data_IF_795562766317
#
_entry.id   IF_795562766317
#
_cell.length_a   1.000
_cell.length_b   1.000
_cell.length_c   1.000
_cell.angle_alpha   90.00
_cell.angle_beta   90.00
_cell.angle_gamma   90.00
#
_symmetry.space_group_name_H-M   'P 1'
#
loop_
_entity.id
_entity.type
_entity.pdbx_description
1 polymer ?
#
# COMPACT_ATOMS: atom_id res chain seq x y z
N UNK A 1 -33.58 8.63 3.53
CA UNK A 1 -32.58 8.91 3.27
C UNK A 1 -31.17 9.08 4.35
N UNK A 2 -30.08 7.95 4.11
CA UNK A 2 -28.76 8.22 4.89
C UNK A 2 -28.58 9.33 5.04
N UNK A 3 -28.30 9.77 6.15
CA UNK A 3 -27.42 11.09 6.21
C UNK A 3 -26.03 11.17 5.73
N UNK A 4 -25.40 12.39 4.99
CA UNK A 4 -24.05 12.60 4.88
C UNK A 4 -23.26 11.86 5.95
N UNK A 5 -23.48 12.47 7.20
CA UNK A 5 -22.40 11.33 7.99
C UNK A 5 -22.80 9.75 8.24
N UNK A 6 -23.57 9.38 7.51
CA UNK A 6 -23.72 7.44 7.92
C UNK A 6 -22.72 7.32 6.22
N UNK A 7 -23.24 7.96 5.00
CA UNK A 7 -22.25 8.19 4.39
C UNK A 7 -20.73 8.00 4.36
N UNK A 8 -20.10 9.20 4.68
CA UNK A 8 -19.05 8.84 5.52
C UNK A 8 -18.21 8.00 6.21
N UNK A 9 -19.23 7.39 6.98
CA UNK A 9 -18.56 6.45 7.99
C UNK A 9 -18.90 5.25 7.33
N UNK A 10 -19.59 5.03 6.35
CA UNK A 10 -19.49 3.72 5.74
C UNK A 10 -17.92 3.67 4.47
N UNK A 11 -17.60 4.91 4.18
CA UNK A 11 -16.51 5.20 3.11
C UNK A 11 -15.55 4.88 3.94
N UNK A 12 -15.59 5.53 5.28
CA UNK A 12 -14.60 5.45 6.13
C UNK A 12 -13.83 3.89 6.54
N UNK A 13 -15.27 2.85 6.31
CA UNK A 13 -14.82 1.35 7.30
C UNK A 13 -14.53 0.57 5.90
N UNK A 14 -14.94 1.06 4.77
CA UNK A 14 -14.56 0.17 3.50
C UNK A 14 -13.03 0.55 3.22
N UNK A 15 -12.19 1.82 3.25
CA UNK A 15 -11.25 2.27 3.36
C UNK A 15 -10.18 1.30 4.76
N UNK A 16 -11.03 1.36 5.56
CA UNK A 16 -9.58 0.74 6.72
C UNK A 16 -9.80 -0.84 6.55
N UNK A 17 -10.93 -1.33 6.23
CA UNK A 17 -11.27 -3.11 5.74
C UNK A 17 -10.29 -3.21 4.61
N UNK A 18 -10.21 -2.41 3.62
CA UNK A 18 -9.40 -2.55 2.55
C UNK A 18 -8.10 -2.61 2.44
N UNK A 19 -7.29 -1.60 3.49
CA UNK A 19 -6.08 -1.58 4.19
C UNK A 19 -5.75 -3.05 4.76
N UNK A 20 -6.88 -3.45 5.84
CA UNK A 20 -6.30 -4.45 6.67
C UNK A 20 -5.98 -5.49 5.66
N UNK A 21 -6.86 -5.94 4.48
CA UNK A 21 -6.79 -7.13 3.54
C UNK A 21 -5.70 -7.05 2.72
N UNK A 22 -5.16 -5.81 2.38
CA UNK A 22 -3.95 -5.42 1.68
C UNK A 22 -5.01 -4.93 -0.36
N UNK A 23 -3.94 -4.79 -1.10
CA UNK A 23 -4.83 -4.38 -2.06
C UNK A 23 -5.34 -5.64 -3.21
N UNK A 24 -6.20 -5.43 -3.43
CA UNK A 24 -6.72 -7.16 -4.34
C UNK A 24 -5.69 -6.62 -5.59
N UNK A 25 -5.39 -7.75 -6.16
CA UNK A 25 -5.10 -8.35 -7.61
C UNK A 25 -6.27 -8.35 -8.43
N UNK A 26 -6.57 -7.80 -9.58
CA UNK A 26 -8.21 -8.18 -10.52
C UNK A 26 -8.14 -10.54 -10.45
N UNK A 27 -7.06 -10.82 -10.39
CA UNK A 27 -7.12 -12.07 -10.64
C UNK A 27 -7.90 -12.92 -8.76
N UNK A 28 -7.10 -12.13 -7.91
CA UNK A 28 -7.81 -12.49 -6.70
C UNK A 28 -8.83 -11.53 -6.07
N UNK A 29 -9.83 -10.85 -6.54
CA UNK A 29 -11.10 -10.16 -6.34
C UNK A 29 -12.06 -11.16 -6.35
N UNK A 30 -13.15 -11.49 -5.19
CA UNK A 30 -14.27 -12.19 -5.63
C UNK A 30 -14.85 -11.70 -6.91
N UNK A 31 -16.52 -12.35 -6.52
CA UNK A 31 -17.07 -11.47 -7.56
C UNK A 31 -17.83 -10.19 -7.60
N UNK A 32 -18.47 -9.71 -6.61
CA UNK A 32 -18.78 -8.66 -6.21
C UNK A 32 -17.52 -7.24 -6.89
N UNK A 33 -16.44 -7.45 -6.44
CA UNK A 33 -15.68 -6.55 -6.33
C UNK A 33 -14.92 -6.54 -8.10
N UNK A 34 -15.37 -7.28 -8.41
CA UNK A 34 -14.58 -7.86 -9.82
C UNK A 34 -16.19 -7.24 -11.03
N UNK A 35 -17.02 -7.19 -10.42
CA UNK A 35 -18.39 -7.13 -11.22
C UNK A 35 -18.41 -5.66 -11.34
N UNK A 36 -18.11 -4.80 -10.01
CA UNK A 36 -18.32 -3.27 -9.52
C UNK A 36 -16.94 -2.54 -10.43
N UNK A 37 -15.94 -3.41 -10.44
CA UNK A 37 -14.77 -3.29 -11.38
C UNK A 37 -15.13 -2.99 -12.94
N UNK A 38 -16.04 -4.13 -13.49
CA UNK A 38 -15.68 -4.34 -14.71
C UNK A 38 -17.10 -3.15 -15.14
N UNK A 39 -17.70 -2.88 -14.55
CA UNK A 39 -19.45 -2.04 -14.50
C UNK A 39 -19.26 -1.21 -15.92
N UNK A 40 -20.52 -1.69 -16.82
CA UNK A 40 -20.40 -1.07 -18.05
C UNK A 40 -19.76 -1.64 -18.85
N UNK A 41 -19.15 -3.05 -18.86
CA UNK A 41 -17.57 -3.38 -19.52
C UNK A 41 -16.59 -2.57 -19.71
N UNK A 42 -16.06 -1.35 -18.95
CA UNK A 42 -14.62 -0.60 -18.78
C UNK A 42 -14.62 -1.14 -17.00
N UNK A 43 -13.07 -1.24 -17.22
CA UNK A 43 -12.04 -1.26 -15.86
C UNK A 43 -11.32 0.87 -16.42
N UNK A 44 -11.80 1.46 -15.55
CA UNK A 44 -11.11 2.84 -16.01
C UNK A 44 -10.14 3.21 -14.80
N UNK A 45 -8.95 3.51 -15.32
CA UNK A 45 -7.75 3.86 -14.75
C UNK A 45 -7.47 5.41 -14.89
N UNK A 46 -8.14 6.12 -13.65
CA UNK A 46 -8.25 7.37 -13.55
C UNK A 46 -7.33 8.10 -12.66
N UNK A 47 -6.63 7.49 -12.16
CA UNK A 47 -5.23 7.58 -11.48
C UNK A 47 -4.48 6.37 -11.17
N UNK A 48 -3.15 6.43 -11.17
CA UNK A 48 -2.39 6.00 -10.92
C UNK A 48 -1.32 6.27 -9.44
N UNK A 49 -0.79 5.64 -8.76
CA UNK A 49 -0.35 5.59 -7.56
C UNK A 49 1.23 4.52 -7.70
N UNK A 50 2.47 5.26 -7.33
CA UNK A 50 3.55 3.68 -7.32
C UNK A 50 3.41 2.69 -6.17
N UNK A 51 3.25 1.59 -6.54
CA UNK A 51 2.91 0.47 -5.24
C UNK A 51 4.32 0.42 -4.77
N UNK A 52 4.73 0.96 -3.87
CA UNK A 52 5.67 1.61 -3.42
C UNK A 52 5.86 0.17 -1.78
N UNK A 53 7.22 -0.40 -2.04
CA UNK A 53 7.64 -1.65 -1.17
C UNK A 53 7.91 -1.12 0.55
N UNK A 54 7.82 -0.16 1.44
CA UNK A 54 8.62 0.30 2.28
C UNK A 54 8.22 -0.38 3.41
N UNK A 55 7.97 0.12 4.68
CA UNK A 55 7.18 -0.21 5.82
C UNK A 55 6.27 0.81 6.32
N UNK A 56 4.66 0.67 6.49
CA UNK A 56 3.60 1.71 6.50
C UNK A 56 4.06 2.63 7.84
N UNK A 57 4.24 3.72 7.51
CA UNK A 57 4.70 4.67 8.29
C UNK A 57 3.61 5.82 8.60
N UNK A 58 2.82 5.87 9.71
CA UNK A 58 1.92 7.03 10.09
C UNK A 58 2.61 7.80 10.61
N UNK A 59 2.25 9.61 10.53
CA UNK A 59 2.87 10.39 11.47
C UNK A 59 1.46 11.20 11.76
N UNK A 60 1.30 12.16 12.99
CA UNK A 60 0.59 13.34 13.06
C UNK A 60 0.36 13.83 14.53
N UNK A 61 -0.97 14.51 14.61
CA UNK A 61 -1.53 15.07 15.66
C UNK A 61 -1.93 15.17 16.08
N UNK A 62 -2.67 15.25 17.96
CA UNK A 62 -3.80 14.93 18.06
C UNK A 62 -4.09 15.81 19.44
N UNK A 63 -4.99 15.83 20.27
CA UNK A 63 -4.80 16.24 22.03
C UNK A 63 -3.56 16.39 22.53
N UNK A 64 -3.01 15.27 22.70
CA UNK A 64 -1.74 14.77 23.66
C UNK A 64 -0.74 14.86 22.84
N UNK A 65 -0.52 15.56 21.47
CA UNK A 65 0.55 16.03 20.60
C UNK A 65 0.76 15.23 19.78
N UNK A 66 2.39 15.11 19.13
CA UNK A 66 2.75 14.67 18.15
C UNK A 66 2.92 12.68 18.64
N UNK A 67 2.55 12.23 17.02
CA UNK A 67 2.60 10.92 17.55
C UNK A 67 2.92 10.07 16.14
N UNK A 68 3.58 9.07 16.14
CA UNK A 68 3.81 8.27 15.10
C UNK A 68 3.54 6.95 15.30
N UNK A 69 3.20 6.22 14.04
CA UNK A 69 2.96 4.48 13.95
C UNK A 69 3.17 3.88 12.94
N UNK A 70 3.53 2.40 12.94
CA UNK A 70 4.28 1.93 12.26
C UNK A 70 3.55 0.55 11.55
N UNK A 71 3.77 -0.49 11.15
CA UNK A 71 3.10 -1.34 10.42
C UNK A 71 2.47 -2.33 11.64
N UNK A 72 3.91 -2.54 12.42
CA UNK A 72 4.04 -3.17 13.53
C UNK A 72 3.19 -2.78 14.74
N UNK A 73 2.59 -1.42 15.00
CA UNK A 73 2.10 -1.04 15.87
C UNK A 73 0.83 -1.02 16.18
N UNK A 74 0.02 -1.57 15.13
CA UNK A 74 -1.54 -1.62 15.30
C UNK A 74 -1.77 -0.53 15.32
N UNK A 75 -3.00 0.40 16.45
CA UNK A 75 -3.66 1.48 16.84
C UNK A 75 -2.65 1.81 17.55
N UNK A 76 -1.40 1.64 18.06
CA UNK A 76 -0.89 2.25 19.35
C UNK A 76 0.25 3.77 18.45
N UNK A 77 -0.11 4.85 19.02
CA UNK A 77 0.66 5.51 19.02
C UNK A 77 1.57 6.31 19.65
N UNK A 78 2.85 6.14 19.05
CA UNK A 78 4.42 6.09 19.79
C UNK A 78 4.32 7.97 20.14
N UNK A 79 4.62 8.08 21.17
CA UNK A 79 4.66 9.42 21.46
C UNK A 79 6.29 9.79 22.06
N UNK A 80 7.13 9.12 22.10
CA UNK A 80 8.71 8.65 22.05
C UNK A 80 9.48 8.01 21.16
N UNK A 81 10.53 8.26 20.54
CA UNK A 81 11.15 7.52 20.20
C UNK A 81 11.53 5.59 20.74
N UNK A 82 11.55 5.80 22.40
CA UNK A 82 11.49 4.67 22.67
C UNK A 82 10.87 4.20 22.89
N UNK A 83 9.56 4.26 22.68
CA UNK A 83 8.54 3.79 22.67
C UNK A 83 8.03 2.49 21.62
N UNK A 84 8.82 3.14 20.78
CA UNK A 84 9.39 1.53 19.72
C UNK A 84 10.07 0.60 20.37
N UNK A 85 11.35 0.88 20.84
CA UNK A 85 11.74 0.28 21.20
C UNK A 85 11.44 -0.62 22.46
N UNK A 86 10.78 -0.48 23.20
CA UNK A 86 9.89 -0.89 24.44
C UNK A 86 8.81 -1.95 24.03
N UNK A 87 8.24 -1.51 22.50
CA UNK A 87 7.24 -2.24 22.34
C UNK A 87 7.21 -3.53 21.44
N UNK A 88 8.98 -3.46 20.89
CA UNK A 88 9.70 -4.63 20.07
C UNK A 88 10.01 -5.23 20.99
N UNK A 89 10.02 -4.85 22.53
CA UNK A 89 10.67 -5.71 23.75
C UNK A 89 9.30 -6.72 24.04
N UNK A 90 8.47 -5.61 24.72
CA UNK A 90 6.94 -6.54 24.87
C UNK A 90 6.71 -7.68 23.90
N UNK A 91 7.01 -7.13 22.41
CA UNK A 91 6.45 -8.49 21.83
C UNK A 91 6.90 -9.44 21.71
N UNK A 92 8.68 -9.13 21.68
CA UNK A 92 9.14 -10.62 21.93
C UNK A 92 9.23 -11.56 23.03
N UNK A 93 8.77 -10.53 23.93
CA UNK A 93 8.38 -11.19 25.53
C UNK A 93 6.79 -12.30 25.28
N UNK A 94 5.84 -11.47 24.72
CA UNK A 94 4.91 -11.99 24.12
C UNK A 94 4.66 -13.42 23.35
N UNK A 95 5.83 -12.92 22.09
CA UNK A 95 5.31 -13.89 21.16
C UNK A 95 7.06 -15.68 21.58
N UNK A 96 7.58 -14.89 22.74
CA UNK A 96 9.01 -16.14 22.59
C UNK A 96 9.78 -16.05 21.15
N UNK A 97 9.86 -14.91 20.10
CA UNK A 97 10.73 -14.37 19.27
C UNK A 97 11.82 -13.84 19.90
N UNK A 98 13.11 -14.11 19.35
CA UNK A 98 13.93 -13.03 18.88
C UNK A 98 14.10 -11.76 19.46
N UNK A 99 14.79 -10.97 20.18
CA UNK A 99 14.54 -9.60 20.03
C UNK A 99 15.27 -8.53 19.11
N UNK A 100 14.55 -8.24 17.80
CA UNK A 100 15.42 -7.70 17.02
C UNK A 100 14.88 -6.32 17.58
N UNK A 101 15.60 -5.05 17.42
CA UNK A 101 16.01 -3.66 17.79
C UNK A 101 15.64 -2.71 16.44
N UNK A 102 16.27 -3.60 15.00
CA UNK A 102 16.62 -3.12 13.87
C UNK A 102 15.79 -2.18 13.20
N UNK A 103 14.33 -2.81 13.47
CA UNK A 103 13.44 -1.97 12.82
C UNK A 103 12.81 -1.00 13.45
N UNK A 104 12.85 -1.38 14.60
CA UNK A 104 12.49 -0.45 16.25
C UNK A 104 13.17 1.12 15.85
N UNK A 105 14.14 0.61 16.13
CA UNK A 105 15.45 1.95 15.50
C UNK A 105 15.18 2.78 14.99
N UNK A 106 14.96 2.15 13.39
CA UNK A 106 14.68 2.94 12.27
C UNK A 106 13.23 3.41 12.15
N UNK A 107 12.22 2.99 12.89
CA UNK A 107 10.83 4.16 13.30
C UNK A 107 11.55 5.29 14.18
N UNK A 108 12.16 5.04 15.54
CA UNK A 108 12.19 5.75 16.25
C UNK A 108 13.38 6.93 15.49
N UNK A 109 14.23 6.74 14.93
CA UNK A 109 15.00 7.49 14.32
C UNK A 109 13.60 8.62 13.26
N UNK A 110 13.39 8.01 12.65
CA UNK A 110 12.12 8.57 11.92
C UNK A 110 11.55 9.99 12.80
N UNK A 111 10.64 9.46 13.59
CA UNK A 111 9.94 9.51 14.50
C UNK A 111 10.61 10.82 14.90
N UNK A 112 11.82 10.74 15.90
CA UNK A 112 12.41 11.85 16.49
C UNK A 112 12.51 12.93 15.42
N UNK A 113 13.53 12.32 13.93
CA UNK A 113 14.08 13.22 13.30
C UNK A 113 12.60 14.60 13.09
N UNK A 114 11.47 14.12 12.64
CA UNK A 114 9.89 14.31 12.38
C UNK A 114 9.63 15.34 13.74
N UNK A 115 9.68 15.01 14.80
CA UNK A 115 8.84 15.84 16.25
C UNK A 115 9.73 16.89 16.55
N UNK A 116 11.52 16.77 16.24
CA UNK A 116 12.49 17.41 15.99
C UNK A 116 11.77 19.06 14.94
N UNK A 117 10.97 18.60 13.84
CA UNK A 117 10.93 19.85 12.79
C UNK A 117 9.57 20.35 13.32
N UNK A 118 9.85 21.69 14.09
CA UNK A 118 8.97 22.65 14.44
C UNK A 118 8.12 22.97 13.59
N UNK A 119 8.37 23.37 12.40
CA UNK A 119 7.16 23.46 11.27
C UNK A 119 6.12 22.59 10.81
N UNK A 120 6.80 21.57 10.84
CA UNK A 120 5.81 20.27 10.60
C UNK A 120 5.39 20.10 11.92
N UNK A 121 5.55 20.17 13.27
CA UNK A 121 4.39 19.81 13.99
C UNK A 121 3.67 20.61 14.31
N UNK A 122 3.56 22.17 14.03
CA UNK A 122 3.12 23.11 14.11
C UNK A 122 1.91 22.95 12.95
N UNK A 123 2.35 22.70 11.28
CA UNK A 123 1.45 22.93 10.53
C UNK A 123 0.35 21.28 11.01
N UNK A 124 0.93 20.15 11.72
CA UNK A 124 0.29 19.23 12.05
C UNK A 124 -0.89 19.60 13.00
N UNK A 125 -0.12 20.29 13.90
CA UNK A 125 -1.39 20.70 14.85
C UNK A 125 -2.09 21.27 14.42
N UNK A 126 -1.96 22.75 14.01
CA UNK A 126 -3.45 23.63 13.09
C UNK A 126 -4.36 22.62 12.33
N UNK A 127 -3.71 21.79 11.27
CA UNK A 127 -4.52 20.65 10.99
C UNK A 127 -5.40 20.11 11.66
N UNK A 128 -5.14 19.61 12.90
CA UNK A 128 -5.54 18.78 13.92
C UNK A 128 -7.00 19.46 14.68
N UNK A 129 -6.35 20.67 14.94
CA UNK A 129 -7.48 21.65 15.52
C UNK A 129 -8.16 22.14 14.24
N UNK A 130 -8.35 22.22 13.21
CA UNK A 130 -9.57 22.16 12.08
C UNK A 130 -9.79 21.52 11.29
N UNK A 131 -9.50 20.00 12.52
CA UNK A 131 -9.96 18.57 11.56
C UNK A 131 -10.78 17.93 12.56
N UNK A 132 -11.17 18.35 13.90
CA UNK A 132 -11.64 18.21 14.74
C UNK A 132 -11.30 17.41 15.98
N UNK A 133 -9.86 17.79 16.12
CA UNK A 133 -8.79 17.04 17.00
C UNK A 133 -7.77 16.19 16.61
N UNK A 134 -8.00 15.41 15.48
CA UNK A 134 -6.48 14.24 15.19
C UNK A 134 -6.46 14.92 13.51
N UNK A 135 -5.33 14.75 13.27
CA UNK A 135 -4.69 14.95 11.70
C UNK A 135 -3.64 13.81 11.34
N UNK A 136 -3.44 13.45 10.24
CA UNK A 136 -2.35 11.91 10.48
C UNK A 136 -1.97 12.14 8.75
N UNK A 137 -0.58 11.88 8.79
CA UNK A 137 -0.39 11.62 6.88
C UNK A 137 0.59 10.31 7.37
N UNK A 138 0.57 9.60 5.91
CA UNK A 138 0.55 8.13 5.79
C UNK A 138 0.98 7.62 4.73
N UNK A 139 2.36 7.27 5.17
CA UNK A 139 3.10 6.91 3.43
C UNK A 139 3.68 5.43 4.22
N UNK A 140 4.98 4.99 3.30
CA UNK A 140 5.81 4.44 3.53
C UNK A 140 7.41 4.88 3.92
N UNK A 141 7.91 4.31 4.96
CA UNK A 141 9.19 4.81 5.59
C UNK A 141 10.46 3.72 4.94
N UNK A 142 11.65 4.18 3.64
CA UNK A 142 12.23 3.65 3.82
C UNK A 142 13.90 3.86 4.23
N UNK A 143 14.40 2.73 5.08
CA UNK A 143 15.25 3.10 5.21
C UNK A 143 16.55 2.15 5.72
N UNK A 144 17.92 2.32 5.26
CA UNK A 144 18.91 1.55 5.09
C UNK A 144 18.82 0.17 6.07
N UNK A 145 18.52 0.40 7.29
CA UNK A 145 18.15 -0.61 8.69
C UNK A 145 17.06 -1.08 8.52
N UNK A 146 16.04 -0.82 7.35
CA UNK A 146 14.85 -1.62 7.28
C UNK A 146 15.01 -2.55 5.71
N UNK A 147 16.04 -2.09 5.29
CA UNK A 147 17.07 -2.50 3.67
C UNK A 147 16.89 -4.01 3.98
N UNK A 148 16.36 -5.05 3.18
CA UNK A 148 16.89 -6.31 3.22
C UNK A 148 18.40 -6.44 2.72
N UNK A 149 19.69 -7.29 2.67
CA UNK A 149 20.82 -6.91 2.42
C UNK A 149 20.58 -7.80 0.41
N UNK A 150 21.43 -7.01 -0.02
CA UNK A 150 20.80 -7.38 -1.43
C UNK A 150 22.23 -8.13 -2.10
N UNK A 151 21.73 -9.31 -2.65
CA UNK A 151 23.09 -10.68 -3.07
C UNK A 151 23.84 -9.46 -3.98
N UNK A 152 23.63 -8.31 -4.78
CA UNK A 152 23.84 -7.49 -5.48
C UNK A 152 25.20 -6.40 -4.70
N UNK A 153 26.41 -6.55 -5.10
CA UNK A 153 27.51 -5.58 -4.95
C UNK A 153 27.36 -4.04 -5.50
N UNK A 154 26.28 -3.76 -5.57
CA UNK A 154 26.01 -2.50 -6.34
C UNK A 154 25.50 -1.38 -6.27
N UNK A 155 25.81 -1.33 -4.10
CA UNK A 155 25.42 -0.23 -3.44
C UNK A 155 23.98 0.19 -3.76
N UNK A 156 22.71 -0.92 -4.09
CA UNK A 156 21.58 -0.90 -4.25
C UNK A 156 20.94 -1.20 -2.62
N UNK A 157 19.84 -0.52 -2.73
CA UNK A 157 18.80 -1.12 -1.40
C UNK A 157 17.51 -1.70 -1.68
N UNK A 158 17.72 -3.11 -1.73
CA UNK A 158 16.33 -3.37 -1.91
C UNK A 158 15.43 -3.90 -1.17
N UNK A 159 14.13 -3.85 -1.37
CA UNK A 159 12.69 -4.08 -0.56
C UNK A 159 12.26 -4.84 -1.25
N UNK A 160 12.02 -6.07 -1.11
CA UNK A 160 11.05 -6.95 -1.49
C UNK A 160 10.71 -7.26 -2.80
N UNK A 161 12.22 -6.90 -3.72
CA UNK A 161 12.11 -6.93 -4.89
C UNK A 161 12.30 -6.17 -5.80
N UNK A 162 12.32 -5.04 -5.02
CA UNK A 162 12.54 -3.60 -5.30
C UNK A 162 13.83 -2.97 -4.70
N UNK A 163 14.53 -2.19 -5.90
CA UNK A 163 16.11 -1.48 -5.75
C UNK A 163 15.43 0.19 -5.91
N UNK A 164 16.14 0.41 -4.75
CA UNK A 164 16.06 2.09 -4.41
C UNK A 164 16.95 2.26 -4.28
N UNK A 165 17.88 3.76 -5.02
CA UNK A 165 18.63 4.30 -4.87
C UNK A 165 19.12 4.69 -3.84
N UNK A 166 20.31 4.24 -2.99
CA UNK A 166 20.51 4.91 -1.50
C UNK A 166 21.22 6.30 -1.39
N UNK A 167 21.10 7.03 -2.57
CA UNK A 167 21.62 7.95 -2.80
C UNK A 167 20.29 9.91 -2.91
N UNK A 168 19.31 8.75 -2.76
CA UNK A 168 17.75 9.48 -2.50
C UNK A 168 17.44 9.03 -1.11
N UNK A 169 17.98 8.32 -0.40
CA UNK A 169 17.90 8.05 1.41
C UNK A 169 18.37 9.20 1.81
N UNK A 170 17.91 9.97 2.67
CA UNK A 170 18.20 10.93 3.76
C UNK A 170 19.16 10.02 4.64
N UNK A 171 19.70 10.68 5.68
CA UNK A 171 20.51 10.03 6.57
C UNK A 171 19.93 9.11 7.43
N UNK A 172 18.54 8.91 8.04
CA UNK A 172 17.39 8.46 8.78
C UNK A 172 16.87 7.52 7.85
N UNK A 173 16.30 8.10 6.16
CA UNK A 173 15.64 7.71 5.77
C UNK A 173 14.42 8.57 4.50
N UNK A 174 13.82 7.76 4.13
CA UNK A 174 12.87 8.42 2.98
C UNK A 174 11.68 8.43 3.16
N UNK A 175 10.64 9.00 3.42
CA UNK A 175 9.10 8.91 3.69
C UNK A 175 8.40 9.07 2.20
N UNK A 176 7.56 8.17 1.60
CA UNK A 176 7.10 8.02 0.69
C UNK A 176 5.58 8.37 0.64
N UNK A 177 4.62 9.57 0.80
CA UNK A 177 3.33 9.55 1.12
C UNK A 177 2.37 9.41 0.22
N UNK A 178 1.67 8.77 0.32
CA UNK A 178 0.18 8.09 -0.32
C UNK A 178 -0.60 9.23 -0.55
N UNK A 179 -0.44 9.95 -1.76
CA UNK A 179 -1.28 10.91 -2.38
C UNK A 179 -2.52 10.75 -2.24
N UNK A 180 -3.02 9.65 -2.50
CA UNK A 180 -4.29 9.16 -2.88
C UNK A 180 -5.22 8.86 -1.20
N UNK A 181 -4.69 8.66 -0.59
CA UNK A 181 -5.51 8.71 0.46
C UNK A 181 -6.24 9.83 1.18
N UNK A 182 -7.59 9.54 1.77
CA UNK A 182 -8.23 11.00 2.13
C UNK A 182 -7.44 11.04 3.65
N UNK A 183 -6.97 10.62 4.25
CA UNK A 183 -5.59 11.40 5.66
C UNK A 183 -4.84 12.43 5.10
N UNK A 184 -4.41 11.83 3.79
CA UNK A 184 -3.58 12.96 3.17
C UNK A 184 -3.87 13.96 2.01
N UNK A 185 -5.20 13.92 1.72
CA UNK A 185 -5.46 14.78 1.65
C UNK A 185 -5.84 16.11 1.99
N UNK A 186 -5.68 17.53 1.61
CA UNK A 186 -5.87 18.78 2.15
C UNK A 186 -4.13 19.24 2.91
N UNK A 187 -3.24 18.26 2.57
CA UNK A 187 -1.73 18.21 3.50
C UNK A 187 -1.15 18.92 2.46
N UNK A 188 -0.29 20.09 2.18
CA UNK A 188 0.40 20.44 1.12
C UNK A 188 1.68 19.58 1.46
N UNK A 189 2.19 18.49 0.19
CA UNK A 189 2.80 17.64 -0.04
C UNK A 189 4.45 18.87 -0.11
N UNK A 190 4.37 19.76 -0.95
CA UNK A 190 5.38 20.41 -1.60
C UNK A 190 5.86 21.13 -0.38
N UNK A 191 5.10 21.71 0.47
CA UNK A 191 5.56 22.53 1.99
C UNK A 191 6.40 21.33 2.82
N UNK A 192 6.14 20.39 2.98
CA UNK A 192 6.41 19.43 3.01
C UNK A 192 8.28 19.12 3.22
N UNK A 193 7.89 18.59 1.87
CA UNK A 193 9.37 18.76 0.84
C UNK A 193 10.48 20.03 1.08
N UNK A 194 9.77 21.02 1.00
CA UNK A 194 10.95 22.22 1.63
C UNK A 194 11.06 22.34 2.64
N UNK A 195 10.28 22.21 3.57
CA UNK A 195 10.37 22.41 5.62
C UNK A 195 11.44 21.36 6.00
N UNK A 196 11.51 20.08 5.67
CA UNK A 196 12.31 18.97 5.63
C UNK A 196 13.91 18.82 5.32
N UNK A 197 14.14 19.51 4.44
CA UNK A 197 15.66 19.18 4.15
C UNK A 197 16.59 19.02 5.27
N UNK A 198 16.26 19.69 6.53
CA UNK A 198 17.34 19.44 7.32
C UNK A 198 16.87 18.33 8.67
N UNK A 199 15.66 17.92 8.02
CA UNK A 199 15.65 16.59 9.29
C UNK A 199 16.53 15.59 9.19
N UNK A 200 17.55 15.21 7.48
CA UNK A 200 17.76 13.90 7.54
C UNK A 200 16.77 13.07 6.70
N UNK A 201 15.58 13.58 6.87
CA UNK A 201 14.58 12.20 6.16
C UNK A 201 13.98 13.41 4.97
N UNK A 202 14.17 12.08 3.91
CA UNK A 202 13.58 12.74 2.74
C UNK A 202 12.13 12.67 2.54
N UNK A 203 11.31 13.71 1.56
CA UNK A 203 9.92 13.42 1.50
C UNK A 203 9.44 13.07 -0.10
N UNK A 204 8.73 12.26 -0.25
CA UNK A 204 8.16 12.37 -1.94
C UNK A 204 7.00 11.94 -1.69
N UNK A 205 6.05 11.63 -2.57
CA UNK A 205 4.85 11.52 -2.76
C UNK A 205 4.81 10.37 -3.50
N UNK A 206 3.69 8.72 -3.61
CA UNK A 206 3.39 8.47 -4.80
C UNK A 206 2.66 8.46 -6.16
N UNK A 207 2.59 9.78 -6.23
CA UNK A 207 2.10 10.64 -7.47
C UNK A 207 2.77 10.03 -8.84
N UNK A 208 1.75 9.41 -9.66
CA UNK A 208 2.00 9.31 -11.16
C UNK A 208 0.98 10.01 -12.23
N UNK A 209 2.15 10.80 -12.60
CA UNK A 209 1.04 11.63 -14.17
C UNK A 209 1.28 10.67 -15.39
N UNK A 210 -0.45 10.23 -15.21
CA UNK A 210 -0.84 10.06 -16.33
C UNK A 210 -1.71 10.19 -17.21
N UNK A 211 -2.21 10.05 -18.47
CA UNK A 211 -3.60 10.70 -18.81
C UNK A 211 -4.66 9.54 -18.47
N UNK A 212 -6.05 10.04 -17.89
CA UNK A 212 -6.95 9.17 -17.48
C UNK A 212 -7.13 8.12 -18.62
N UNK A 213 -7.69 7.10 -18.79
CA UNK A 213 -8.02 5.93 -19.89
C UNK A 213 -9.05 4.55 -18.75
N UNK A 214 -9.64 3.93 -20.16
CA UNK A 214 -9.80 3.14 -19.74
C UNK A 214 -9.73 1.91 -20.81
N UNK A 215 -10.00 0.85 -20.13
CA UNK A 215 -9.77 -0.78 -20.91
C UNK A 215 -11.20 -0.88 -21.27
N UNK A 216 -11.55 -1.34 -22.18
CA UNK A 216 -12.46 -1.99 -22.76
C UNK A 216 -12.40 -3.57 -22.56
N UNK A 217 -13.29 -4.42 -21.75
CA UNK A 217 -13.93 -5.44 -21.17
C UNK A 217 -15.19 -6.03 -21.66
N UNK A 218 -15.94 -5.63 -22.37
CA UNK A 218 -17.32 -6.13 -23.10
C UNK A 218 -17.03 -7.34 -23.26
N UNK A 219 -16.68 -7.99 -23.98
CA UNK A 219 -16.47 -9.10 -24.42
C UNK A 219 -16.17 -10.00 -22.91
N UNK A 220 -15.30 -9.76 -22.49
CA UNK A 220 -15.08 -10.69 -20.60
C UNK A 220 -16.23 -10.58 -19.86
N UNK A 221 -17.56 -9.34 -19.75
CA UNK A 221 -18.50 -9.59 -18.92
C UNK A 221 -19.27 -9.92 -19.38
N UNK A 222 -19.69 -9.88 -20.83
CA UNK A 222 -20.21 -10.86 -21.68
C UNK A 222 -20.26 -12.25 -21.47
N UNK A 223 -19.06 -12.82 -21.31
CA UNK A 223 -18.74 -14.46 -20.99
C UNK A 223 -19.07 -14.44 -19.29
N UNK A 224 -18.84 -13.04 -18.45
CA UNK A 224 -19.40 -13.28 -17.09
C UNK A 224 -20.84 -13.95 -16.70
N UNK A 225 -21.55 -13.67 -17.78
CA UNK A 225 -23.10 -13.84 -17.56
C UNK A 225 -23.63 -15.17 -17.89
N UNK A 226 -22.53 -16.28 -18.09
CA UNK A 226 -22.70 -17.82 -18.47
C UNK A 226 -21.23 -17.98 -17.12
N UNK A 227 -21.62 -17.54 -16.01
CA UNK A 227 -20.91 -18.27 -14.61
C UNK A 227 -22.05 -18.25 -13.41
N UNK A 228 -22.30 -19.25 -13.01
CA UNK A 228 -23.05 -19.55 -12.11
C UNK A 228 -22.64 -19.28 -10.46
N UNK A 229 -23.18 -17.34 -10.44
CA UNK A 229 -23.02 -16.55 -9.22
C UNK A 229 -23.33 -17.28 -8.13
N UNK A 230 -24.46 -17.92 -7.84
CA UNK A 230 -25.14 -18.37 -6.55
C UNK A 230 -24.06 -19.61 -6.24
N UNK A 231 -23.66 -20.17 -7.27
CA UNK A 231 -22.80 -21.54 -6.75
C UNK A 231 -21.47 -21.22 -6.60
N UNK A 232 -21.06 -20.09 -6.96
CA UNK A 232 -19.64 -19.04 -6.48
C UNK A 232 -19.55 -18.98 -5.11
N UNK A 233 -20.95 -18.14 -4.56
CA UNK A 233 -21.38 -17.56 -3.13
C UNK A 233 -21.64 -19.07 -2.10
N UNK A 234 -22.45 -19.84 -2.83
CA UNK A 234 -22.57 -20.93 -2.17
C UNK A 234 -21.17 -21.69 -1.19
N UNK A 235 -21.78 -22.19 0.36
CA UNK A 235 -21.13 -22.98 0.68
C UNK A 235 -20.73 -23.82 0.02
N UNK A 236 -19.29 -24.79 0.19
CA UNK A 236 -18.59 -25.77 -0.31
C UNK A 236 -19.05 -26.88 0.31
N UNK A 237 -19.83 -28.21 -0.51
CA UNK A 237 -20.64 -29.33 -0.14
C UNK A 237 -20.08 -30.68 -0.82
N UNK A 238 -20.03 -31.88 -0.45
CA UNK A 238 -19.54 -32.94 -1.52
C UNK A 238 -20.52 -32.97 -2.88
N UNK A 239 -21.78 -32.38 -2.18
CA UNK A 239 -22.60 -32.50 -3.46
C UNK A 239 -22.34 -31.20 -4.82
N UNK A 240 -22.27 -30.10 -4.07
CA UNK A 240 -21.49 -28.99 -5.22
C UNK A 240 -20.03 -28.87 -5.56
N UNK A 241 -19.66 -29.89 -4.86
CA UNK A 241 -17.62 -29.27 -5.31
C UNK A 241 -17.31 -29.37 -6.45
N UNK A 242 -17.48 -30.35 -7.17
CA UNK A 242 -17.13 -30.70 -8.62
C UNK A 242 -18.05 -29.43 -9.16
N UNK A 243 -19.12 -29.09 -9.40
CA UNK A 243 -20.05 -27.63 -9.96
C UNK A 243 -19.22 -26.30 -9.77
N UNK A 244 -18.61 -26.34 -8.50
CA UNK A 244 -18.53 -25.22 -7.86
C UNK A 244 -16.66 -24.95 -8.46
N UNK A 245 -15.91 -26.42 -8.27
CA UNK A 245 -14.76 -25.92 -9.24
C UNK A 245 -14.92 -25.69 -10.53
N UNK A 246 -15.68 -26.50 -11.55
CA UNK A 246 -15.73 -26.14 -12.88
C UNK A 246 -16.24 -23.92 -12.86
N UNK A 247 -16.94 -24.08 -12.25
CA UNK A 247 -17.26 -22.62 -12.05
C UNK A 247 -16.50 -21.46 -11.93
N UNK A 248 -15.65 -21.77 -10.59
CA UNK A 248 -14.60 -21.27 -9.78
C UNK A 248 -13.66 -20.93 -11.33
N UNK A 249 -13.29 -21.73 -11.83
CA UNK A 249 -12.20 -22.19 -12.95
C UNK A 249 -12.47 -20.95 -14.10
N UNK A 250 -13.86 -21.13 -14.75
CA UNK A 250 -14.39 -20.22 -15.26
C UNK A 250 -14.66 -18.65 -14.93
N UNK A 251 -14.88 -18.36 -13.99
CA UNK A 251 -14.23 -17.03 -13.42
C UNK A 251 -13.34 -16.25 -12.93
N UNK A 252 -12.40 -17.37 -12.64
CA UNK A 252 -10.61 -17.23 -12.55
C UNK A 252 -10.38 -16.90 -14.45
N UNK A 253 -10.65 -17.85 -15.23
CA UNK A 253 -9.96 -17.63 -16.80
C UNK A 253 -10.59 -15.99 -17.31
N UNK A 254 -11.39 -15.48 -16.72
CA UNK A 254 -12.49 -14.48 -17.25
C UNK A 254 -11.48 -13.45 -16.64
N UNK A 255 -11.26 -13.38 -15.23
CA UNK A 255 -10.49 -12.63 -14.13
C UNK A 255 -9.43 -12.33 -14.93
N UNK A 256 -8.21 -13.64 -15.61
CA UNK A 256 -6.88 -13.37 -15.95
C UNK A 256 -7.08 -12.72 -17.29
N UNK A 257 -8.40 -13.09 -18.14
CA UNK A 257 -8.17 -12.24 -19.74
C UNK A 257 -8.54 -10.61 -19.33
N UNK A 258 -8.85 -10.56 -18.04
CA UNK A 258 -9.65 -8.69 -17.65
C UNK A 258 -7.99 -8.16 -17.06
N UNK A 259 -7.48 -9.34 -16.29
CA UNK A 259 -6.19 -8.71 -15.65
C UNK A 259 -4.70 -8.46 -16.62
N UNK A 260 -4.78 -9.47 -17.43
CA UNK A 260 -3.99 -9.30 -18.68
C UNK A 260 -4.08 -8.09 -19.87
N UNK A 261 -5.66 -7.65 -20.33
CA UNK A 261 -5.64 -6.39 -20.85
C UNK A 261 -5.19 -4.73 -20.20
N UNK A 262 -5.63 -4.98 -18.78
CA UNK A 262 -5.71 -3.93 -17.76
C UNK A 262 -3.45 -3.79 -17.39
N UNK A 263 -2.86 -5.37 -17.55
CA UNK A 263 -1.87 -4.69 -17.21
C UNK A 263 -0.86 -4.77 -18.50
N UNK A 264 -1.06 -4.76 -19.88
CA UNK A 264 -0.87 -4.08 -21.34
C UNK A 264 -0.84 -2.67 -21.04
N UNK A 265 -2.61 -2.48 -21.17
CA UNK A 265 -2.72 -0.98 -20.50
C UNK A 265 -1.75 -0.22 -19.97
N UNK A 266 -2.07 -0.52 -18.96
CA UNK A 266 -0.77 0.03 -17.90
C UNK A 266 0.78 0.17 -18.11
N UNK A 267 1.23 -1.01 -18.95
CA UNK A 267 2.71 -1.02 -19.45
C UNK A 267 2.73 0.23 -20.49
N UNK A 268 1.39 0.08 -21.38
CA UNK A 268 1.51 1.18 -22.71
C UNK A 268 2.03 2.35 -22.62
N UNK A 269 1.07 2.72 -20.68
CA UNK A 269 1.14 4.38 -20.16
C UNK A 269 3.05 4.62 -20.22
N UNK A 270 3.47 3.83 -20.53
CA UNK A 270 5.05 4.00 -20.22
C UNK A 270 5.49 5.16 -18.90
N UNK A 271 4.98 4.66 -17.93
CA UNK A 271 5.27 5.53 -16.56
C UNK A 271 6.48 5.07 -16.05
N UNK A 272 7.28 6.23 -16.19
CA UNK A 272 9.03 5.59 -15.61
C UNK A 272 8.82 5.44 -14.39
N UNK A 273 9.10 4.95 -13.44
CA UNK A 273 9.15 4.42 -12.12
C UNK A 273 10.10 5.84 -11.42
N UNK A 274 9.43 6.95 -10.91
CA UNK A 274 10.48 8.07 -9.83
C UNK A 274 11.35 7.40 -9.10
N UNK A 275 11.45 5.67 -8.52
CA UNK A 275 11.84 5.58 -7.46
C UNK A 275 13.34 4.56 -8.04
N UNK A 276 13.60 4.15 -9.06
CA UNK A 276 14.47 3.23 -9.33
C UNK A 276 13.71 2.06 -10.37
N UNK A 277 14.82 1.48 -10.98
CA UNK A 277 14.52 0.05 -11.75
C UNK A 277 13.66 -1.05 -11.21
N UNK A 278 12.43 -0.98 -10.88
CA UNK A 278 12.16 -2.46 -10.17
C UNK A 278 11.25 -1.97 -9.19
N UNK A 279 9.92 -1.62 -9.22
CA UNK A 279 9.09 -1.23 -8.28
C UNK A 279 8.17 -2.94 -8.39
N UNK A 280 7.72 -2.70 -7.35
CA UNK A 280 6.43 -3.82 -6.86
C UNK A 280 5.41 -3.67 -8.37
N UNK A 281 4.87 -2.15 -8.41
CA UNK A 281 3.95 -2.28 -9.38
C UNK A 281 3.40 -0.63 -9.42
N UNK A 282 1.77 -0.26 -9.69
CA UNK A 282 1.33 0.40 -9.62
C UNK A 282 -0.16 -0.32 -9.21
N UNK A 283 -0.68 1.59 -7.90
CA UNK A 283 -2.41 1.10 -7.50
C UNK A 283 -3.07 2.40 -8.61
N UNK A 284 -3.68 1.11 -8.94
CA UNK A 284 -5.23 1.85 -9.82
C UNK A 284 -6.05 2.08 -8.95
N UNK A 285 -6.49 3.75 -9.15
CA UNK A 285 -7.86 4.32 -8.36
C UNK A 285 -8.87 3.82 -9.80
N UNK A 286 -9.99 4.01 -8.99
CA UNK A 286 -10.93 3.96 -10.01
C UNK A 286 -11.46 5.20 -9.78
N UNK A 287 -12.79 5.80 -11.18
CA UNK A 287 -13.40 7.03 -11.05
C UNK A 287 -13.63 7.73 -9.52
N UNK A 288 -13.39 8.43 -9.07
CA UNK A 288 -13.99 9.13 -7.61
C UNK A 288 -15.98 9.15 -8.00
N UNK A 289 -16.41 8.60 -6.80
CA UNK A 289 -17.53 8.20 -6.59
C UNK A 289 -17.97 6.98 -7.14
N UNK A 290 -17.29 6.01 -7.48
CA UNK A 290 -17.39 4.64 -7.92
C UNK A 290 -17.79 3.84 -7.08
N UNK A 291 -18.04 2.60 -7.07
CA UNK A 291 -17.94 1.27 -6.22
C UNK A 291 -17.04 0.29 -6.79
N UNK A 292 -15.76 0.57 -7.49
CA UNK A 292 -15.38 -0.21 -7.88
C UNK A 292 -14.58 0.05 -7.02
N UNK A 293 -13.23 -1.44 -6.12
CA UNK A 293 -12.42 -1.24 -5.00
C UNK A 293 -11.24 -0.76 -6.27
N UNK A 294 -10.10 0.06 -5.19
CA UNK A 294 -8.64 0.21 -5.62
C UNK A 294 -8.13 -1.01 -6.19
N UNK A 295 -7.07 -0.69 -7.01
CA UNK A 295 -6.55 -2.23 -7.26
C UNK A 295 -4.87 -2.12 -7.60
N UNK A 296 -4.36 -3.81 -7.33
CA UNK A 296 -2.74 -3.27 -7.75
C UNK A 296 -2.46 -4.02 -8.82
N UNK A 297 -1.84 -3.42 -9.90
CA UNK A 297 -1.39 -4.12 -10.95
C UNK A 297 0.20 -4.24 -10.53
N UNK A 298 1.05 -5.67 -10.63
CA UNK A 298 2.82 -5.86 -10.42
C UNK A 298 3.18 -5.84 -11.68
N UNK A 299 4.57 -5.19 -11.35
CA UNK A 299 5.75 -5.43 -12.41
C UNK A 299 6.05 -6.52 -12.65
N UNK A 300 6.20 -6.82 -14.20
CA UNK A 300 7.36 -8.41 -14.23
C UNK A 300 8.08 -8.50 -13.50
N UNK A 301 9.04 -7.29 -13.26
CA UNK A 301 10.42 -7.80 -12.68
C UNK A 301 9.88 -8.39 -11.05
N UNK A 302 8.73 -7.65 -10.37
CA UNK A 302 8.55 -8.10 -9.03
C UNK A 302 7.55 -9.45 -9.19
N UNK A 303 7.21 -9.68 -10.08
CA UNK A 303 6.68 -10.98 -10.35
C UNK A 303 7.65 -12.01 -10.41
N UNK A 304 9.00 -11.93 -11.71
CA UNK A 304 9.79 -12.88 -11.33
C UNK A 304 10.75 -12.93 -10.07
N UNK A 305 10.82 -11.82 -9.28
CA UNK A 305 11.38 -12.32 -8.14
C UNK A 305 10.17 -13.11 -7.06
N UNK A 306 8.96 -13.25 -7.82
CA UNK A 306 8.17 -13.86 -6.43
C UNK A 306 8.15 -15.30 -6.65
N UNK A 307 8.44 -15.15 -8.06
CA UNK A 307 8.40 -16.67 -8.57
C UNK A 307 9.74 -17.18 -8.47
N UNK A 308 10.88 -16.69 -8.27
CA UNK A 308 12.64 -17.13 -7.28
C UNK A 308 12.22 -17.34 -5.82
N UNK A 309 11.87 -16.51 -5.40
CA UNK A 309 11.15 -16.77 -3.57
C UNK A 309 10.65 -18.16 -3.64
N UNK A 310 9.70 -18.36 -4.83
CA UNK A 310 9.01 -19.57 -3.99
C UNK A 310 9.60 -20.62 -4.76
N UNK A 311 10.61 -20.60 -5.51
CA UNK A 311 11.14 -21.79 -6.09
C UNK A 311 12.46 -22.23 -5.06
N UNK A 312 13.07 -20.86 -4.78
CA UNK A 312 13.96 -21.05 -3.42
C UNK A 312 13.92 -20.54 -1.94
N UNK A 313 13.36 -21.52 -0.89
CA UNK A 313 12.80 -21.11 0.28
C UNK A 313 13.67 -20.60 0.99
N UNK A 314 15.42 -21.03 0.83
CA UNK A 314 16.13 -20.24 1.37
C UNK A 314 16.14 -18.78 1.46
N UNK A 315 15.98 -18.63 0.06
CA UNK A 315 16.00 -17.26 -0.09
C UNK A 315 14.83 -16.02 0.56
N UNK A 316 13.47 -16.98 1.32
CA UNK A 316 13.11 -16.49 1.92
C UNK A 316 13.61 -16.23 3.84
N UNK A 317 14.45 -17.11 4.36
CA UNK A 317 15.52 -16.83 5.36
C UNK A 317 16.62 -16.27 5.63
N UNK A 318 17.16 -15.68 4.21
CA UNK A 318 18.17 -14.96 4.17
C UNK A 318 17.68 -13.28 4.32
N UNK A 319 16.54 -13.37 4.74
CA UNK A 319 15.07 -11.95 5.11
C UNK A 319 15.18 -11.73 6.64
N UNK A 320 15.45 -12.50 7.16
CA UNK A 320 15.14 -12.45 8.80
C UNK A 320 17.00 -12.39 9.19
N UNK A 321 17.36 -11.71 9.40
CA UNK A 321 18.93 -11.71 10.33
C UNK A 321 19.12 -12.17 11.36
N UNK A 322 20.55 -13.18 11.03
CA UNK A 322 21.03 -13.12 12.05
C UNK A 322 22.46 -12.76 12.79
#
# INVERSE_FOLDING_TARGET
MKTFLTYISEEKQIISEGIRQGLPHITTMDHDQFTSLTHGGKVHVEGATEKTDGSTFKFGHDEDGFYSQSSGSGNEKMRHPRDYEERATRRSKETGKPLDLTGARAFAKAHEALQKNKPLVAHLKDRAEKSGGETSVRGELFSKALARPSDTNKGEVKFVGTSYDPKRMGKVGKIVIHSKLPENQGHDLEHFKENLSDTNVNFDDDKIEHNPGHVDVKPEVKELSSVNHELLKSRTTPKNKEAKTVETAKFDAIKKKVSDKVDAHVKSLNVSPKWGSGTEGMVIHPKPGSSAPRFKVTSDAFRGYKEKEKENPTFKNRTVGK
#
